data_IF_984061378539
#
_entry.id   IF_984061378539
#
_cell.length_a   1.000
_cell.length_b   1.000
_cell.length_c   1.000
_cell.angle_alpha   90.00
_cell.angle_beta   90.00
_cell.angle_gamma   90.00
#
_symmetry.space_group_name_H-M   'P 1'
#
loop_
_entity.id
_entity.type
_entity.pdbx_description
1 polymer ?
#
# COMPACT_ATOMS: atom_id res chain seq x y z
N UNK A 1 -4.01 18.22 0.49
CA UNK A 1 -4.05 17.58 1.51
C UNK A 1 -5.08 17.78 2.78
N UNK A 2 -6.34 16.82 1.70
CA UNK A 2 -7.26 16.89 2.75
C UNK A 2 -8.06 15.71 3.34
N UNK A 3 -7.99 15.22 4.68
CA UNK A 3 -8.01 14.28 5.47
C UNK A 3 -9.22 13.76 5.18
N UNK A 4 -9.50 12.39 5.92
CA UNK A 4 -11.15 11.92 5.20
C UNK A 4 -11.99 12.42 6.68
N UNK A 5 -11.18 12.93 8.06
CA UNK A 5 -12.13 13.11 9.17
C UNK A 5 -12.46 14.70 9.11
N UNK A 6 -11.66 15.55 7.86
CA UNK A 6 -12.26 17.19 7.28
C UNK A 6 -13.50 16.74 6.62
N UNK A 7 -13.99 15.90 6.09
CA UNK A 7 -14.93 15.69 4.75
C UNK A 7 -16.10 15.03 6.13
N UNK A 8 -15.69 14.54 7.12
CA UNK A 8 -16.82 13.95 8.21
C UNK A 8 -17.02 14.92 9.15
N UNK A 9 -16.16 16.18 9.08
CA UNK A 9 -16.52 17.04 10.06
C UNK A 9 -17.32 18.34 9.16
N UNK A 10 -16.79 18.60 8.32
CA UNK A 10 -17.44 19.69 7.36
C UNK A 10 -18.43 19.12 6.97
N UNK A 11 -19.08 18.14 6.20
CA UNK A 11 -19.86 17.41 5.38
C UNK A 11 -21.10 16.56 6.47
N UNK A 12 -20.56 15.37 6.95
CA UNK A 12 -21.20 14.29 7.54
C UNK A 12 -21.86 14.67 8.86
N UNK A 13 -20.95 15.35 9.80
CA UNK A 13 -21.66 15.83 11.20
C UNK A 13 -22.72 16.52 11.11
N UNK A 14 -22.19 17.67 10.69
CA UNK A 14 -23.22 18.50 10.26
C UNK A 14 -24.61 18.42 9.82
N UNK A 15 -24.69 17.62 8.92
CA UNK A 15 -26.44 17.07 8.31
C UNK A 15 -26.46 15.76 9.15
N UNK A 16 -26.12 15.33 9.52
CA UNK A 16 -26.68 13.92 10.72
C UNK A 16 -26.67 14.75 12.16
N UNK A 17 -26.01 15.90 12.41
CA UNK A 17 -27.10 16.60 13.75
C UNK A 17 -27.69 17.40 13.37
N UNK A 18 -28.02 17.84 12.34
CA UNK A 18 -28.85 18.81 12.11
C UNK A 18 -30.60 17.78 11.48
N UNK A 19 -30.04 16.26 11.03
CA UNK A 19 -31.69 15.42 10.79
C UNK A 19 -32.05 14.93 12.38
N UNK A 20 -30.74 14.48 13.13
CA UNK A 20 -31.26 14.58 14.41
C UNK A 20 -32.10 15.23 15.47
N UNK A 21 -31.30 16.59 15.19
CA UNK A 21 -32.04 17.67 16.21
C UNK A 21 -33.34 17.78 15.53
N UNK A 22 -33.69 17.86 14.06
CA UNK A 22 -34.89 18.02 13.59
C UNK A 22 -35.74 16.83 14.15
N UNK A 23 -35.44 15.42 13.97
CA UNK A 23 -35.97 14.19 14.09
C UNK A 23 -36.76 14.30 15.92
N UNK A 24 -35.54 14.89 16.55
CA UNK A 24 -35.47 15.03 17.89
C UNK A 24 -37.02 15.94 18.64
N UNK A 25 -36.80 17.40 18.16
CA UNK A 25 -37.49 18.62 17.82
C UNK A 25 -39.16 17.76 17.69
N UNK A 26 -39.59 17.32 16.41
CA UNK A 26 -40.35 16.92 16.31
C UNK A 26 -41.22 15.47 16.57
N UNK A 27 -40.34 15.20 17.91
CA UNK A 27 -40.42 14.18 19.25
C UNK A 27 -40.86 14.83 20.09
N UNK A 28 -40.91 16.01 20.15
CA UNK A 28 -41.48 17.10 21.09
C UNK A 28 -40.61 17.76 22.49
N UNK A 29 -38.83 17.36 21.82
CA UNK A 29 -38.19 17.97 22.75
C UNK A 29 -37.59 19.72 22.71
N UNK A 30 -37.23 19.94 23.65
CA UNK A 30 -36.74 21.43 23.83
C UNK A 30 -35.58 21.81 23.35
N UNK A 31 -35.12 23.20 22.57
CA UNK A 31 -34.11 23.19 22.34
C UNK A 31 -32.62 22.70 23.02
N UNK A 32 -32.70 22.96 24.06
CA UNK A 32 -32.01 22.37 25.71
C UNK A 32 -31.78 21.22 25.63
N UNK A 33 -32.63 20.23 25.53
CA UNK A 33 -32.87 19.18 25.71
C UNK A 33 -32.04 18.31 24.30
N UNK A 34 -32.23 18.81 23.41
CA UNK A 34 -31.72 18.87 22.05
C UNK A 34 -29.88 18.69 22.34
N UNK A 35 -29.86 20.19 22.55
CA UNK A 35 -28.68 20.25 23.01
C UNK A 35 -27.37 19.18 23.92
N UNK A 36 -28.38 19.14 24.81
CA UNK A 36 -27.64 17.85 25.94
C UNK A 36 -27.47 16.65 25.63
N UNK A 37 -28.24 15.83 24.63
CA UNK A 37 -28.81 14.81 24.12
C UNK A 37 -27.22 14.41 22.63
N UNK A 38 -27.22 15.81 22.37
CA UNK A 38 -26.35 15.60 21.10
C UNK A 38 -24.76 15.91 21.57
N UNK A 39 -24.60 16.57 22.93
CA UNK A 39 -23.54 17.33 23.32
C UNK A 39 -22.83 18.05 22.31
N UNK A 40 -23.67 19.17 22.26
CA UNK A 40 -23.81 20.66 21.43
C UNK A 40 -24.21 21.90 22.46
N UNK A 41 -23.92 23.23 21.75
CA UNK A 41 -24.27 24.17 22.30
C UNK A 41 -26.04 24.22 21.70
N UNK A 42 -27.12 25.10 22.57
CA UNK A 42 -28.23 25.13 22.17
C UNK A 42 -28.12 26.26 20.85
N UNK A 43 -27.07 27.24 20.88
CA UNK A 43 -26.64 27.67 19.54
C UNK A 43 -26.53 27.43 18.46
N UNK A 44 -25.61 26.04 18.40
CA UNK A 44 -25.81 25.70 17.14
C UNK A 44 -27.00 24.42 16.73
N UNK A 45 -27.88 24.43 17.88
CA UNK A 45 -29.06 23.91 17.82
C UNK A 45 -30.17 24.51 16.92
N UNK A 46 -30.19 26.06 17.36
CA UNK A 46 -30.57 26.89 17.06
C UNK A 46 -30.60 26.86 15.27
N UNK A 47 -29.06 27.29 14.84
CA UNK A 47 -28.59 27.37 13.65
C UNK A 47 -29.22 25.84 13.20
N UNK A 48 -29.26 24.42 13.55
CA UNK A 48 -29.90 23.57 12.98
C UNK A 48 -31.24 23.41 12.40
N UNK A 49 -32.39 24.33 13.44
CA UNK A 49 -33.51 24.10 13.49
C UNK A 49 -33.83 25.08 12.21
N UNK A 50 -33.31 26.29 12.09
CA UNK A 50 -33.44 27.13 11.07
C UNK A 50 -33.03 27.37 9.83
N UNK A 51 -32.10 26.20 9.73
CA UNK A 51 -31.64 25.63 8.29
C UNK A 51 -30.42 26.44 7.68
N UNK A 52 -29.99 26.78 8.86
CA UNK A 52 -28.51 28.00 8.61
C UNK A 52 -27.25 27.20 8.68
N UNK A 53 -27.34 26.08 8.88
CA UNK A 53 -26.37 24.96 8.63
C UNK A 53 -26.67 24.44 6.98
N UNK A 54 -25.46 24.69 6.14
CA UNK A 54 -25.33 23.42 5.45
C UNK A 54 -25.34 22.12 5.25
N UNK A 55 -26.09 21.27 5.21
CA UNK A 55 -26.91 19.56 4.81
C UNK A 55 -25.97 19.44 3.01
N UNK A 56 -25.56 17.92 3.04
CA UNK A 56 -25.33 17.69 2.02
C UNK A 56 -25.94 16.93 1.61
N UNK A 57 -26.37 16.91 0.36
CA UNK A 57 -27.69 16.31 -0.37
C UNK A 57 -27.15 14.38 -0.64
N UNK A 58 -26.07 14.34 -0.55
CA UNK A 58 -26.10 12.93 -0.87
C UNK A 58 -25.99 11.95 0.93
N UNK A 59 -25.87 12.80 2.13
CA UNK A 59 -25.78 12.01 3.17
C UNK A 59 -27.24 12.43 3.61
N UNK A 60 -27.60 13.61 3.51
CA UNK A 60 -29.26 13.39 3.73
C UNK A 60 -30.21 12.42 2.64
N UNK A 61 -29.78 11.82 1.57
CA UNK A 61 -30.14 11.30 0.57
C UNK A 61 -29.95 9.79 0.80
N UNK A 62 -28.37 9.43 1.49
CA UNK A 62 -28.31 7.96 2.12
C UNK A 62 -29.44 7.22 2.72
N UNK A 63 -29.87 6.52 2.55
CA UNK A 63 -30.53 5.41 3.29
C UNK A 63 -30.49 4.83 4.78
N UNK A 64 -28.93 4.54 5.04
CA UNK A 64 -28.72 4.13 6.11
C UNK A 64 -28.53 5.16 6.98
N UNK A 65 -27.98 6.44 6.58
CA UNK A 65 -27.90 7.67 7.47
C UNK A 65 -29.59 7.97 8.32
N UNK A 66 -30.86 7.91 7.22
CA UNK A 66 -32.00 8.00 7.58
C UNK A 66 -32.23 6.60 8.66
N UNK A 67 -31.95 5.68 8.38
CA UNK A 67 -32.62 4.73 9.00
C UNK A 67 -31.61 5.13 10.83
N UNK A 68 -30.20 5.47 10.65
CA UNK A 68 -29.35 5.40 12.01
C UNK A 68 -30.27 6.65 12.52
N UNK A 69 -30.54 8.13 11.99
CA UNK A 69 -30.77 9.12 12.59
C UNK A 69 -32.26 8.56 13.23
N UNK A 70 -33.22 7.95 12.73
CA UNK A 70 -34.54 7.44 13.20
C UNK A 70 -34.57 6.29 14.28
N UNK A 71 -33.83 5.68 13.90
CA UNK A 71 -33.41 4.68 15.28
C UNK A 71 -32.66 5.51 16.37
N UNK A 72 -31.63 5.99 16.33
CA UNK A 72 -30.95 7.13 17.35
C UNK A 72 -31.85 7.82 18.17
N UNK A 73 -32.96 8.50 17.33
CA UNK A 73 -33.68 9.36 17.86
C UNK A 73 -34.74 8.82 18.01
N UNK A 74 -35.43 8.48 18.09
CA UNK A 74 -36.37 6.98 19.12
C UNK A 74 -35.47 6.59 20.39
N UNK A 75 -34.41 6.11 20.15
CA UNK A 75 -33.62 5.18 21.22
C UNK A 75 -33.81 6.63 22.30
N UNK A 76 -33.07 7.45 22.04
CA UNK A 76 -33.06 9.22 22.82
C UNK A 76 -33.89 9.77 23.22
N UNK A 77 -35.10 9.60 22.62
CA UNK A 77 -36.23 10.31 22.42
C UNK A 77 -37.08 9.21 24.09
N UNK A 78 -36.77 7.96 23.81
CA UNK A 78 -37.50 6.87 24.52
C UNK A 78 -36.60 6.77 25.74
N UNK A 79 -35.37 7.51 26.20
CA UNK A 79 -34.26 7.32 26.75
C UNK A 79 -33.39 5.41 27.16
N UNK A 80 -34.11 4.80 25.88
CA UNK A 80 -33.60 3.47 25.83
C UNK A 80 -32.11 3.50 25.23
N UNK A 81 -31.51 4.64 24.60
CA UNK A 81 -30.10 5.15 24.25
C UNK A 81 -29.70 6.18 24.89
N UNK A 82 -28.46 6.08 25.21
CA UNK A 82 -27.62 6.89 25.80
C UNK A 82 -27.13 8.15 24.36
N UNK A 83 -26.54 9.33 25.19
CA UNK A 83 -25.65 9.98 24.14
C UNK A 83 -24.35 8.92 24.02
N UNK A 84 -23.81 7.87 25.33
CA UNK A 84 -22.37 7.43 24.53
C UNK A 84 -23.02 6.35 23.16
N UNK A 85 -24.08 5.59 23.39
CA UNK A 85 -24.34 4.43 22.51
C UNK A 85 -24.57 5.52 21.27
N UNK A 86 -25.69 6.46 21.48
CA UNK A 86 -25.82 6.97 20.05
C UNK A 86 -24.41 7.17 19.20
N UNK A 87 -23.24 7.92 20.20
CA UNK A 87 -21.87 7.90 19.27
C UNK A 87 -21.16 6.90 18.98
N UNK A 88 -21.46 5.98 19.51
CA UNK A 88 -20.80 4.52 19.28
C UNK A 88 -22.05 3.95 18.08
N UNK A 89 -23.12 3.92 17.56
CA UNK A 89 -23.57 3.89 16.60
C UNK A 89 -23.28 4.72 15.53
N UNK A 90 -23.21 6.08 15.36
CA UNK A 90 -22.75 7.18 14.12
C UNK A 90 -21.30 6.40 13.92
N UNK A 91 -20.46 6.41 14.62
CA UNK A 91 -18.86 6.38 14.76
C UNK A 91 -18.82 4.63 13.85
N UNK A 92 -19.76 3.78 13.94
CA UNK A 92 -19.50 2.42 13.37
C UNK A 92 -20.08 2.86 11.86
N UNK A 93 -21.24 3.44 11.64
CA UNK A 93 -21.77 4.17 10.72
C UNK A 93 -20.14 4.79 9.97
N UNK A 94 -20.09 5.83 10.13
CA UNK A 94 -19.33 6.47 9.73
C UNK A 94 -17.85 5.63 8.75
N UNK A 95 -17.19 4.60 9.73
CA UNK A 95 -16.03 3.92 9.32
C UNK A 95 -16.50 3.16 8.25
N UNK A 96 -18.02 2.63 8.22
CA UNK A 96 -18.48 1.76 7.16
C UNK A 96 -18.87 2.61 5.97
N UNK A 97 -18.82 3.69 6.33
CA UNK A 97 -18.79 4.77 4.92
C UNK A 97 -17.76 5.49 4.65
N UNK A 98 -16.64 4.83 5.20
CA UNK A 98 -15.36 5.44 4.60
C UNK A 98 -14.82 4.28 4.01
N UNK A 99 -15.29 2.91 3.87
CA UNK A 99 -14.71 1.62 3.15
C UNK A 99 -15.49 1.74 1.78
N UNK A 100 -14.66 2.91 1.38
CA UNK A 100 -14.97 2.68 -0.35
C UNK A 100 -16.43 3.01 -0.66
N UNK A 101 -17.01 4.08 0.28
CA UNK A 101 -18.52 4.12 -0.16
C UNK A 101 -18.49 5.51 0.40
N UNK A 102 -19.66 5.82 0.44
CA UNK A 102 -20.04 7.67 0.42
C UNK A 102 -19.05 8.34 1.12
N UNK A 103 -18.43 8.01 2.25
CA UNK A 103 -17.57 9.00 2.58
C UNK A 103 -15.98 9.06 1.78
N UNK A 104 -16.26 7.81 1.34
CA UNK A 104 -15.00 7.62 0.49
C UNK A 104 -14.96 8.61 -0.70
N UNK A 105 -16.08 8.23 -1.32
CA UNK A 105 -16.92 9.09 -2.55
C UNK A 105 -16.59 10.86 -2.53
N UNK A 106 -16.74 11.17 -1.46
CA UNK A 106 -17.13 12.54 -1.20
C UNK A 106 -15.22 12.87 -1.26
N UNK A 107 -14.37 12.05 -0.19
CA UNK A 107 -13.09 12.28 -0.15
C UNK A 107 -12.79 12.15 -1.21
N UNK A 108 -12.68 11.91 -2.09
CA UNK A 108 -12.08 11.50 -3.91
C UNK A 108 -12.80 12.96 -4.35
N UNK A 109 -13.95 13.42 -4.22
CA UNK A 109 -14.65 14.52 -4.53
C UNK A 109 -13.64 15.91 -4.05
N UNK A 110 -13.04 15.82 -3.25
CA UNK A 110 -12.25 16.52 -2.16
C UNK A 110 -11.15 16.80 -2.99
N UNK A 111 -10.28 15.61 -3.31
CA UNK A 111 -8.76 15.41 -3.02
C UNK A 111 -8.94 14.49 -4.57
N UNK A 112 -9.22 14.93 -5.86
CA UNK A 112 -9.07 14.24 -6.68
C UNK A 112 -7.94 13.43 -6.80
N UNK A 113 -7.16 13.87 -6.42
CA UNK A 113 -5.23 12.95 -7.11
C UNK A 113 -5.55 11.01 -5.98
N UNK A 114 -6.81 11.06 -5.32
CA UNK A 114 -7.00 9.75 -4.67
C UNK A 114 -7.78 8.85 -5.61
N UNK A 115 -8.20 9.38 -6.74
CA UNK A 115 -8.58 8.31 -8.02
C UNK A 115 -7.88 7.92 -9.01
N UNK A 116 -6.91 8.78 -9.34
CA UNK A 116 -5.90 8.49 -10.19
C UNK A 116 -4.65 7.08 -9.24
N UNK A 117 -5.19 6.69 -8.06
CA UNK A 117 -3.88 5.93 -7.70
C UNK A 117 -4.74 4.59 -7.22
N UNK A 118 -5.79 3.94 -7.99
CA UNK A 118 -6.61 3.02 -7.92
C UNK A 118 -6.83 1.86 -7.01
N UNK A 119 -7.01 2.57 -5.69
CA UNK A 119 -6.99 1.94 -4.49
C UNK A 119 -8.34 2.12 -4.02
N UNK A 120 -8.63 0.92 -3.89
CA UNK A 120 -10.01 0.92 -2.59
C UNK A 120 -9.58 1.30 -1.46
N UNK A 121 -9.88 2.54 -1.06
CA UNK A 121 -9.57 2.74 0.38
C UNK A 121 -10.22 2.52 1.19
N UNK A 122 -9.29 1.87 2.51
CA UNK A 122 -9.69 2.78 4.14
C UNK A 122 -8.46 3.38 4.43
N UNK A 123 -8.93 4.52 4.43
CA UNK A 123 -7.23 5.36 5.08
C UNK A 123 -7.20 4.96 6.34
N UNK A 124 -8.01 4.61 6.95
CA UNK A 124 -8.33 4.23 8.80
C UNK A 124 -7.99 2.41 8.84
N UNK A 125 -7.56 1.95 7.88
CA UNK A 125 -6.89 0.49 7.89
C UNK A 125 -5.47 0.67 7.95
N UNK A 126 -4.51 0.17 9.08
CA UNK A 126 -3.27 -0.17 9.42
C UNK A 126 -3.00 -1.08 8.65
N UNK A 127 -3.86 -1.98 7.60
CA UNK A 127 -3.27 -2.77 6.47
C UNK A 127 -3.52 -2.35 5.32
N UNK A 128 -3.97 -1.27 5.39
CA UNK A 128 -4.30 -0.76 4.07
C UNK A 128 -3.13 -0.57 2.66
N UNK A 129 -3.73 -1.62 1.98
CA UNK A 129 -3.21 -2.15 0.53
C UNK A 129 -1.74 -0.59 0.29
N UNK A 130 -2.46 0.95 0.16
CA UNK A 130 -1.87 1.94 0.27
C UNK A 130 -0.53 2.14 0.81
N UNK A 131 -0.85 1.90 2.40
CA UNK A 131 0.36 1.55 2.79
C UNK A 131 1.64 0.70 2.70
N UNK A 132 0.83 -0.66 2.48
CA UNK A 132 2.21 -1.74 1.74
C UNK A 132 2.84 -0.67 0.75
N UNK A 133 1.87 -0.73 -0.21
CA UNK A 133 2.62 0.00 -1.73
C UNK A 133 3.42 0.86 -1.37
N UNK A 134 3.43 1.70 -0.56
CA UNK A 134 4.24 3.16 -0.15
C UNK A 134 5.59 2.58 0.24
N UNK A 135 5.10 1.46 1.71
CA UNK A 135 6.31 1.09 2.20
C UNK A 135 7.58 0.22 1.09
N UNK A 136 6.87 -0.61 0.09
CA UNK A 136 7.42 -0.96 -0.87
C UNK A 136 8.29 0.02 -1.87
N UNK A 137 7.62 1.03 -2.85
CA UNK A 137 8.05 2.26 -3.05
C UNK A 137 9.22 2.53 -2.46
N UNK A 138 8.70 2.65 -0.86
CA UNK A 138 9.78 4.16 -0.20
C UNK A 138 11.51 2.45 0.17
N UNK A 139 11.25 1.66 0.37
CA UNK A 139 12.07 0.61 0.19
C UNK A 139 12.91 0.70 -0.77
N UNK A 140 12.46 0.38 -2.09
CA UNK A 140 13.02 0.27 -3.60
C UNK A 140 13.85 1.83 -3.75
N UNK A 141 13.19 3.32 -3.52
CA UNK A 141 14.12 4.33 -3.19
C UNK A 141 15.07 4.19 -2.31
N UNK A 142 14.90 3.71 -1.33
CA UNK A 142 15.65 3.55 -0.24
C UNK A 142 17.69 2.47 -0.72
N UNK A 143 16.90 1.33 -1.38
CA UNK A 143 17.95 0.23 -2.31
C UNK A 143 18.55 1.30 -3.18
N UNK A 144 17.79 1.72 -4.06
CA UNK A 144 18.25 2.99 -5.07
C UNK A 144 19.34 3.84 -4.75
N UNK A 145 19.19 4.55 -3.55
CA UNK A 145 20.01 5.44 -3.37
C UNK A 145 21.16 4.53 -2.72
N UNK A 146 20.95 3.56 -2.16
CA UNK A 146 22.15 2.64 -1.57
C UNK A 146 23.17 2.43 -2.56
N UNK A 147 22.87 1.43 -3.75
CA UNK A 147 23.52 1.43 -4.86
C UNK A 147 24.74 2.48 -5.66
N UNK A 148 23.33 3.93 -5.96
CA UNK A 148 23.83 4.68 -6.76
C UNK A 148 24.54 5.66 -5.80
N UNK A 149 24.67 5.57 -4.53
CA UNK A 149 25.55 5.82 -3.56
C UNK A 149 26.96 5.64 -3.31
N UNK A 150 27.08 3.79 -3.91
CA UNK A 150 27.97 2.71 -3.28
C UNK A 150 28.93 2.94 -4.30
N UNK A 151 30.29 3.69 -4.83
CA UNK A 151 31.28 3.84 -5.38
C UNK A 151 31.56 2.18 -5.96
N UNK A 152 31.63 1.91 -7.10
CA UNK A 152 31.88 1.48 -7.99
C UNK A 152 30.70 0.09 -8.60
N UNK A 153 29.26 0.53 -7.90
CA UNK A 153 28.18 -0.28 -8.20
C UNK A 153 28.02 -0.18 -9.72
N UNK A 154 28.76 0.79 -10.24
CA UNK A 154 28.57 0.79 -12.02
C UNK A 154 28.78 -0.54 -12.76
N UNK A 155 30.12 -1.21 -11.94
CA UNK A 155 31.16 -2.31 -12.66
C UNK A 155 30.54 -3.41 -12.26
N UNK A 156 29.15 -3.35 -11.40
CA UNK A 156 28.08 -4.49 -11.32
C UNK A 156 26.89 -4.62 -12.19
N UNK A 157 26.30 -3.56 -12.89
CA UNK A 157 25.46 -3.26 -13.71
C UNK A 157 25.93 -4.47 -15.24
N UNK A 158 24.86 -5.03 -15.16
CA UNK A 158 25.46 -6.37 -16.43
C UNK A 158 24.43 -5.16 -18.19
N UNK A 159 24.88 -5.97 -18.92
CA UNK A 159 24.76 -5.06 -20.60
C UNK A 159 22.95 -4.40 -20.44
N UNK A 160 22.36 -5.79 -20.21
CA UNK A 160 21.03 -5.68 -19.85
C UNK A 160 19.88 -4.61 -18.53
N UNK A 161 21.28 -3.80 -17.89
CA UNK A 161 20.94 -2.78 -17.08
C UNK A 161 20.73 -3.74 -15.70
N UNK A 162 21.18 -2.91 -14.81
CA UNK A 162 20.65 -3.80 -13.03
C UNK A 162 18.96 -3.27 -12.58
N UNK A 163 18.34 -3.85 -11.87
CA UNK A 163 17.36 -3.43 -11.35
C UNK A 163 17.06 -3.93 -9.69
N UNK A 164 16.26 -2.77 -8.92
CA UNK A 164 15.69 -3.04 -7.31
C UNK A 164 14.96 -2.82 -7.22
N UNK A 165 14.15 -4.52 -6.88
CA UNK A 165 13.03 -4.53 -6.95
C UNK A 165 12.24 -4.67 -5.37
N UNK A 166 11.05 -5.02 -5.26
CA UNK A 166 10.08 -5.24 -4.13
C UNK A 166 8.61 -5.51 -4.38
N UNK A 167 8.03 -6.44 -3.82
CA UNK A 167 6.87 -7.21 -4.28
C UNK A 167 5.91 -7.03 -2.63
N UNK A 168 4.77 -6.90 -2.83
CA UNK A 168 4.14 -6.94 -1.79
C UNK A 168 3.98 -8.28 -1.20
N UNK A 169 3.65 -8.32 -0.06
CA UNK A 169 3.32 -9.45 0.89
C UNK A 169 2.43 -10.58 0.16
N UNK A 170 1.43 -10.05 -0.69
CA UNK A 170 0.28 -11.23 -1.36
C UNK A 170 0.64 -11.18 -2.95
N UNK A 171 1.98 -10.76 -3.35
CA UNK A 171 2.18 -10.50 -4.67
C UNK A 171 1.93 -12.13 -5.65
N UNK A 172 1.29 -11.69 -6.54
CA UNK A 172 1.23 -12.96 -7.02
C UNK A 172 1.47 -12.32 -8.71
N UNK A 173 1.48 -11.26 -9.12
CA UNK A 173 1.63 -10.94 -10.33
C UNK A 173 3.16 -9.89 -10.95
N UNK A 174 2.84 -9.47 -12.10
CA UNK A 174 4.06 -8.44 -11.64
C UNK A 174 3.65 -7.28 -11.14
N UNK A 175 2.78 -6.93 -11.47
CA UNK A 175 1.47 -5.55 -11.18
C UNK A 175 1.75 -5.43 -9.87
N UNK A 176 1.95 -6.62 -8.94
CA UNK A 176 2.06 -6.11 -7.54
C UNK A 176 3.73 -6.12 -6.78
N UNK A 177 4.65 -5.95 -8.22
CA UNK A 177 6.05 -5.29 -8.23
C UNK A 177 6.67 -4.20 -8.10
N UNK A 178 7.21 -3.53 -7.55
CA UNK A 178 7.84 -2.38 -7.36
C UNK A 178 9.08 -1.89 -8.19
N UNK A 179 9.29 -1.47 -9.24
CA UNK A 179 11.05 -1.97 -9.56
C UNK A 179 10.84 -0.45 -10.47
N UNK A 180 12.34 0.01 -10.95
CA UNK A 180 12.86 1.19 -11.39
C UNK A 180 12.48 0.89 -13.15
N UNK A 181 11.72 1.85 -14.08
CA UNK A 181 11.56 2.01 -15.34
C UNK A 181 12.69 2.31 -15.88
N UNK A 182 12.99 1.44 -17.26
CA UNK A 182 13.78 1.25 -17.65
C UNK A 182 15.01 1.00 -17.51
N UNK A 183 15.41 0.62 -15.92
CA UNK A 183 16.38 -0.29 -15.36
C UNK A 183 17.69 1.07 -15.08
N UNK A 184 18.62 0.29 -14.19
CA UNK A 184 19.64 1.09 -13.82
C UNK A 184 20.87 1.19 -15.02
N UNK A 185 20.91 1.69 -15.61
CA UNK A 185 22.52 1.78 -16.17
C UNK A 185 23.73 2.30 -16.18
N UNK A 186 25.23 1.86 -16.76
CA UNK A 186 26.59 2.22 -16.79
C UNK A 186 26.47 3.27 -17.50
N UNK A 187 26.51 4.31 -17.44
CA UNK A 187 26.84 6.18 -17.99
C UNK A 187 28.13 6.25 -17.54
N UNK A 188 29.58 6.24 -18.08
CA UNK A 188 30.92 6.55 -17.75
C UNK A 188 31.44 6.24 -16.40
N UNK A 189 30.71 4.73 -15.96
CA UNK A 189 31.57 4.58 -14.94
C UNK A 189 30.33 4.93 -13.56
N UNK A 190 29.35 5.69 -13.71
CA UNK A 190 28.12 6.02 -13.14
C UNK A 190 27.09 5.46 -13.03
N UNK A 191 25.95 4.84 -12.43
CA UNK A 191 24.93 4.38 -12.47
C UNK A 191 23.99 5.33 -12.29
N UNK A 192 23.14 5.59 -13.43
CA UNK A 192 21.89 6.36 -13.95
C UNK A 192 20.59 5.85 -13.67
N UNK A 193 20.09 6.29 -13.45
CA UNK A 193 18.54 5.79 -12.99
C UNK A 193 17.80 6.79 -13.88
N UNK A 194 16.76 6.01 -14.81
CA UNK A 194 15.94 6.87 -15.55
C UNK A 194 14.62 7.13 -15.10
N UNK A 195 14.16 6.84 -13.87
CA UNK A 195 12.83 7.24 -13.48
C UNK A 195 12.31 6.67 -12.32
N UNK A 196 11.61 7.53 -11.33
CA UNK A 196 11.25 6.96 -9.95
C UNK A 196 10.63 5.29 -10.01
N UNK A 197 10.76 4.36 -9.21
CA UNK A 197 10.16 3.59 -8.87
C UNK A 197 8.63 3.22 -8.92
N UNK A 198 8.17 2.49 -9.74
CA UNK A 198 6.76 2.07 -10.33
C UNK A 198 6.22 0.91 -9.90
N UNK A 199 4.75 0.42 -9.81
CA UNK A 199 4.47 -0.72 -9.64
C UNK A 199 4.30 -1.33 -11.38
N UNK A 200 4.51 -2.85 -11.91
CA UNK A 200 4.64 -3.25 -12.81
C UNK A 200 5.50 -3.22 -13.99
N UNK A 201 6.93 -2.28 -13.39
CA UNK A 201 7.59 -2.09 -14.80
C UNK A 201 8.91 -2.90 -14.98
N UNK A 202 9.22 -3.94 -14.40
CA UNK A 202 10.40 -5.03 -14.24
C UNK A 202 10.16 -6.80 -14.20
N UNK A 203 9.28 -6.82 -15.52
CA UNK A 203 8.94 -8.34 -15.99
C UNK A 203 10.18 -9.71 -15.75
N UNK A 204 11.27 -8.95 -15.91
CA UNK A 204 11.97 -10.37 -15.45
C UNK A 204 12.52 -10.63 -14.42
N UNK A 205 12.97 -9.01 -13.41
CA UNK A 205 13.23 -9.26 -11.94
C UNK A 205 11.97 -9.76 -11.17
N UNK A 206 10.87 -9.39 -11.35
CA UNK A 206 9.50 -9.50 -11.02
C UNK A 206 9.43 -11.29 -11.46
N UNK A 207 9.36 -11.90 -12.31
CA UNK A 207 9.50 -13.04 -12.86
C UNK A 207 10.15 -13.83 -11.52
N UNK A 208 11.40 -13.52 -11.70
CA UNK A 208 12.65 -14.36 -10.67
C UNK A 208 11.74 -14.01 -9.36
N UNK A 209 12.41 -13.27 -9.01
CA UNK A 209 11.10 -13.03 -7.33
C UNK A 209 10.25 -14.11 -7.05
N UNK A 210 9.05 -13.51 -8.14
CA UNK A 210 7.59 -14.45 -7.83
C UNK A 210 7.75 -16.32 -7.57
N UNK A 211 8.22 -16.37 -8.72
CA UNK A 211 9.40 -18.15 -8.87
C UNK A 211 9.49 -18.25 -7.52
N UNK A 212 11.09 -17.53 -7.05
CA UNK A 212 11.70 -18.12 -5.87
C UNK A 212 10.44 -18.22 -4.56
N UNK A 213 9.69 -16.98 -4.45
CA UNK A 213 8.19 -17.29 -3.52
C UNK A 213 7.05 -18.33 -3.61
N UNK A 214 7.17 -18.89 -4.85
CA UNK A 214 6.25 -19.60 -5.18
C UNK A 214 6.71 -21.25 -4.70
N UNK A 215 8.23 -21.07 -5.01
CA UNK A 215 8.93 -22.29 -4.09
C UNK A 215 9.06 -22.20 -2.98
N UNK A 216 8.78 -20.98 -2.37
CA UNK A 216 8.77 -21.18 -0.86
C UNK A 216 9.48 -20.43 -0.11
N UNK A 217 10.16 -19.31 -1.22
CA UNK A 217 11.04 -18.51 -0.37
C UNK A 217 10.53 -17.16 0.13
N UNK A 218 10.75 -16.65 1.72
CA UNK A 218 10.19 -15.23 2.05
C UNK A 218 10.69 -14.43 1.54
N UNK A 219 11.41 -14.21 0.69
CA UNK A 219 12.08 -12.97 0.47
C UNK A 219 11.31 -12.18 -0.43
N UNK A 220 11.04 -10.55 -0.35
CA UNK A 220 9.92 -9.67 -1.08
C UNK A 220 11.70 -8.66 -1.79
N UNK A 221 12.33 -8.71 -1.80
CA UNK A 221 13.11 -7.62 -2.27
C UNK A 221 14.51 -8.67 -3.25
N UNK A 222 14.45 -8.12 -4.26
CA UNK A 222 15.62 -8.54 -5.48
C UNK A 222 16.37 -7.34 -6.21
N UNK A 223 17.93 -7.70 -5.93
CA UNK A 223 18.93 -6.85 -7.04
C UNK A 223 19.47 -8.04 -7.68
N UNK A 224 19.30 -7.24 -9.10
CA UNK A 224 20.38 -8.22 -10.07
C UNK A 224 21.47 -7.48 -10.65
N UNK A 225 22.47 -8.41 -10.62
CA UNK A 225 23.65 -7.80 -10.97
C UNK A 225 24.40 -8.89 -11.91
N UNK A 226 25.90 -8.12 -13.18
CA UNK A 226 26.36 -8.87 -13.70
C UNK A 226 26.98 -10.54 -13.13
N UNK A 227 26.71 -11.31 -13.71
CA UNK A 227 27.54 -12.41 -13.69
C UNK A 227 28.54 -12.64 -13.66
N UNK A 228 29.67 -13.07 -12.66
CA UNK A 228 30.64 -12.97 -12.27
C UNK A 228 31.23 -13.97 -11.64
N UNK A 229 31.98 -15.19 -11.20
CA UNK A 229 32.13 -16.59 -10.66
C UNK A 229 32.94 -15.92 -9.16
N UNK A 230 33.16 -14.71 -9.40
CA UNK A 230 33.66 -13.88 -7.93
C UNK A 230 32.83 -13.29 -7.58
N UNK A 231 31.40 -12.63 -8.00
CA UNK A 231 30.63 -11.85 -7.72
C UNK A 231 29.46 -12.99 -6.92
N UNK A 232 29.17 -13.86 -7.88
CA UNK A 232 28.20 -14.95 -7.08
C UNK A 232 29.10 -15.72 -5.95
N UNK A 233 30.46 -16.04 -5.29
CA UNK A 233 31.22 -16.33 -4.52
C UNK A 233 31.08 -15.34 -3.29
N UNK A 234 31.25 -14.02 -3.37
CA UNK A 234 31.43 -12.89 -2.78
C UNK A 234 29.52 -12.60 -1.96
N UNK A 235 28.44 -12.95 -2.77
CA UNK A 235 27.11 -12.67 -2.41
C UNK A 235 26.52 -13.87 -2.00
N UNK A 236 27.34 -15.18 -2.24
CA UNK A 236 27.25 -16.57 -1.27
C UNK A 236 27.87 -16.68 -0.09
N UNK A 237 28.29 -15.95 0.71
CA UNK A 237 29.51 -16.20 1.52
C UNK A 237 29.02 -16.39 2.64
N UNK A 238 27.60 -16.26 3.46
CA UNK A 238 26.76 -16.86 3.94
C UNK A 238 25.40 -16.74 3.64
N UNK A 239 24.83 -17.12 2.75
CA UNK A 239 23.69 -17.58 1.90
C UNK A 239 23.92 -18.96 0.85
N UNK A 240 23.06 -19.18 0.76
CA UNK A 240 22.67 -20.30 -0.52
C UNK A 240 22.55 -19.56 -1.68
N UNK A 241 23.59 -20.35 -2.46
CA UNK A 241 23.52 -19.77 -4.05
C UNK A 241 22.70 -20.80 -5.30
N UNK A 242 22.25 -20.97 -5.81
CA UNK A 242 21.53 -21.81 -6.17
C UNK A 242 21.27 -21.20 -8.06
N UNK A 243 22.09 -22.10 -8.97
CA UNK A 243 22.12 -21.70 -10.27
C UNK A 243 20.95 -22.52 -10.88
N UNK A 244 19.88 -21.76 -12.05
CA UNK A 244 19.06 -22.20 -12.75
C UNK A 244 18.97 -22.24 -14.05
N UNK A 245 18.71 -22.66 -15.06
CA UNK A 245 18.92 -23.56 -16.45
C UNK A 245 18.30 -21.88 -17.19
N UNK A 246 19.02 -21.72 -18.17
CA UNK A 246 18.73 -19.81 -18.94
C UNK A 246 18.41 -20.56 -20.20
N UNK A 247 18.03 -21.62 -20.79
CA UNK A 247 17.72 -22.36 -22.20
C UNK A 247 16.22 -22.57 -21.63
N UNK A 248 15.98 -22.29 -20.37
CA UNK A 248 14.40 -22.83 -20.17
C UNK A 248 13.53 -21.47 -19.83
N UNK A 249 12.06 -21.50 -19.61
CA UNK A 249 11.09 -20.33 -19.36
C UNK A 249 12.13 -19.74 -17.93
N UNK A 250 12.15 -18.71 -17.28
CA UNK A 250 12.66 -18.48 -16.26
C UNK A 250 12.04 -18.99 -14.99
N UNK A 251 10.34 -18.40 -14.76
CA UNK A 251 9.62 -19.15 -14.01
C UNK A 251 9.78 -20.53 -13.57
N UNK A 252 9.92 -21.42 -14.81
CA UNK A 252 9.88 -22.93 -14.64
C UNK A 252 10.87 -22.89 -13.65
N UNK A 253 11.73 -23.01 -14.56
CA UNK A 253 13.58 -22.97 -14.22
C UNK A 253 14.26 -22.44 -12.78
N UNK A 254 13.25 -21.32 -12.08
CA UNK A 254 13.85 -20.69 -10.70
C UNK A 254 13.09 -21.89 -10.22
N UNK A 255 11.72 -21.79 -10.15
CA UNK A 255 10.89 -23.13 -9.30
C UNK A 255 11.25 -24.15 -9.10
N UNK A 256 12.16 -24.97 -10.05
CA UNK A 256 12.71 -26.23 -10.06
C UNK A 256 14.02 -26.23 -9.28
N UNK A 257 14.59 -24.99 -9.59
CA UNK A 257 16.07 -24.86 -8.71
C UNK A 257 15.46 -24.59 -7.52
N UNK A 258 14.94 -24.15 -7.49
CA UNK A 258 14.41 -23.79 -5.18
C UNK A 258 13.74 -24.54 -4.72
N UNK A 259 12.81 -25.73 -5.55
CA UNK A 259 12.01 -26.20 -4.70
C UNK A 259 12.60 -27.73 -4.13
N UNK A 260 14.31 -27.82 -4.31
CA UNK A 260 14.69 -28.70 -3.64
C UNK A 260 14.94 -28.50 -2.11
N UNK A 261 14.08 -29.52 -1.80
CA UNK A 261 13.72 -29.16 0.00
C UNK A 261 14.95 -28.78 1.04
N UNK A 262 15.77 -29.52 0.40
CA UNK A 262 16.60 -29.74 1.69
C UNK A 262 18.12 -28.76 1.69
N UNK A 263 17.60 -27.37 0.82
CA UNK A 263 18.61 -26.48 0.83
C UNK A 263 17.88 -25.00 1.60
N UNK A 264 16.90 -24.69 1.48
CA UNK A 264 16.45 -23.45 1.59
C UNK A 264 15.98 -23.03 2.59
N UNK A 265 15.79 -23.97 3.56
CA UNK A 265 14.92 -23.90 4.95
C UNK A 265 15.52 -22.79 5.81
N UNK A 266 14.53 -21.83 6.03
CA UNK A 266 15.02 -20.42 6.81
C UNK A 266 15.61 -20.07 6.19
N UNK A 267 15.96 -19.70 4.79
CA UNK A 267 16.59 -18.61 4.28
C UNK A 267 15.81 -17.52 3.78
N UNK A 268 16.53 -16.76 4.16
CA UNK A 268 15.34 -14.98 3.97
C UNK A 268 16.27 -14.71 3.18
N UNK A 269 17.13 -14.72 3.00
CA UNK A 269 18.37 -14.48 1.62
C UNK A 269 18.89 -15.64 0.68
N UNK A 270 19.22 -15.51 -0.17
CA UNK A 270 19.25 -16.19 -1.70
C UNK A 270 19.87 -15.47 -3.23
N UNK A 271 21.06 -16.09 -2.88
CA UNK A 271 21.34 -16.01 -4.39
C UNK A 271 20.97 -17.10 -5.60
N UNK A 272 20.23 -16.49 -6.50
CA UNK A 272 19.90 -16.80 -8.02
C UNK A 272 20.96 -16.83 -9.27
N UNK A 273 21.11 -17.31 -9.97
CA UNK A 273 21.85 -17.17 -11.42
C UNK A 273 22.40 -18.06 -11.77
N UNK A 274 22.36 -18.05 -13.70
CA UNK A 274 22.03 -18.39 -14.48
C UNK A 274 23.65 -17.98 -15.09
N UNK A 275 24.53 -18.51 -16.00
CA UNK A 275 25.97 -18.65 -16.82
C UNK A 275 25.47 -18.57 -18.13
N UNK A 276 24.65 -17.75 -19.05
CA UNK A 276 24.01 -17.58 -19.76
C UNK A 276 23.64 -18.54 -21.02
N UNK A 277 22.84 -18.35 -21.54
CA UNK A 277 23.09 -19.83 -23.31
C UNK A 277 22.92 -18.14 -24.50
N UNK A 278 22.44 -19.22 -25.90
CA UNK A 278 22.70 -18.38 -27.06
C UNK A 278 21.74 -17.43 -26.70
N UNK A 279 22.36 -15.80 -26.62
CA UNK A 279 21.21 -14.39 -27.49
C UNK A 279 20.96 -14.15 -25.60
N UNK A 280 21.17 -15.19 -24.30
CA UNK A 280 21.26 -14.47 -23.28
C UNK A 280 21.73 -14.23 -22.16
N UNK A 281 22.17 -12.97 -21.61
CA UNK A 281 23.16 -12.73 -20.62
C UNK A 281 23.33 -13.51 -19.73
N UNK A 282 24.39 -13.70 -19.05
CA UNK A 282 24.64 -14.65 -17.91
C UNK A 282 23.79 -13.34 -16.88
N UNK A 283 23.65 -13.59 -15.72
CA UNK A 283 23.28 -13.01 -14.64
C UNK A 283 22.86 -13.07 -13.22
N UNK A 284 23.36 -12.42 -12.26
CA UNK A 284 22.79 -12.95 -11.04
C UNK A 284 22.17 -11.83 -10.11
N UNK A 285 21.11 -12.61 -9.54
CA UNK A 285 20.09 -11.98 -8.99
C UNK A 285 20.49 -12.54 -7.37
N UNK A 286 20.22 -11.51 -6.38
CA UNK A 286 20.49 -11.09 -4.97
C UNK A 286 18.88 -11.20 -4.31
N UNK A 287 18.33 -12.15 -3.61
CA UNK A 287 16.61 -12.08 -3.21
C UNK A 287 16.75 -11.91 -1.46
N UNK A 288 16.23 -10.90 -0.68
CA UNK A 288 16.17 -10.50 0.44
C UNK A 288 15.11 -10.55 0.70
N UNK A 289 15.09 -9.99 2.48
CA UNK A 289 13.17 -9.81 2.83
C UNK A 289 13.27 -8.24 2.05
N UNK A 290 13.83 -7.02 1.77
CA UNK A 290 12.97 -5.93 1.61
C UNK A 290 14.65 -5.58 0.42
N UNK A 291 13.97 -5.00 -0.52
CA UNK A 291 15.15 -4.57 -1.63
C UNK A 291 15.92 -3.33 -1.19
N UNK A 292 15.90 -2.51 0.04
CA UNK A 292 16.90 -1.83 0.91
C UNK A 292 17.81 -2.77 1.03
N UNK A 293 17.11 -4.15 1.70
CA UNK A 293 18.44 -5.25 2.43
C UNK A 293 19.21 -5.69 1.10
N UNK A 294 18.49 -6.16 0.28
CA UNK A 294 19.20 -6.84 -1.16
C UNK A 294 20.34 -5.71 -1.44
N UNK A 295 20.13 -4.26 -1.71
CA UNK A 295 20.87 -3.33 -1.91
C UNK A 295 21.71 -3.47 -1.51
N UNK A 296 22.03 -3.27 0.12
CA UNK A 296 22.65 -3.09 1.18
C UNK A 296 23.95 -4.06 0.91
N UNK A 297 23.34 -5.62 0.83
CA UNK A 297 24.47 -6.45 0.71
C UNK A 297 25.24 -6.51 -0.64
N UNK A 298 25.25 -5.74 -1.71
CA UNK A 298 25.50 -5.78 -2.95
C UNK A 298 26.37 -4.59 -3.00
N UNK A 299 26.06 -3.74 -2.40
CA UNK A 299 27.12 -2.81 -1.69
C UNK A 299 28.35 -3.08 -1.10
N UNK A 300 28.08 -4.22 -0.55
CA UNK A 300 29.38 -4.87 0.43
C UNK A 300 30.37 -5.41 -0.38
N UNK A 301 29.97 -6.12 -1.90
CA UNK A 301 30.86 -6.24 -2.95
C UNK A 301 31.49 -5.48 -3.42
N UNK A 302 31.72 -4.23 -3.23
CA UNK A 302 31.91 -3.28 -4.49
C UNK A 302 33.24 -2.39 -4.05
#
# INVERSE_FOLDING_TARGET
>A
MKFIEEVVVDEFLPTVRSMLAEDLRERGFTQREVADALGISQSAVSKYAHGDVARHDRVVADERVRELVERVGEGLAAGDVTPVAALVEIEVLIRRLEEGDLLADLHEEAMPALADADVEFSVHDPDSGLRERERVLSSVRRGLRTLTNASGFARLIPNVGANVAECLDDARTIDDVAAVPGRLVDVKGQAMVPGEPEFGVSEHVATVLLAAREAGVTARGAVNVRYDPAIVEALAADRPAVEFDAERPTREAVAEAVGAPDRLEGADTLVLYQTGAVGVEPIAYLLAPTASEAAAIVREIV
#
